data_IF_060989173107
#
_entry.id   IF_060989173107
#
_cell.length_a   1.000
_cell.length_b   1.000
_cell.length_c   1.000
_cell.angle_alpha   90.00
_cell.angle_beta   90.00
_cell.angle_gamma   90.00
#
_symmetry.space_group_name_H-M   'P 1'
#
loop_
_entity.id
_entity.type
_entity.pdbx_description
1 polymer ?
#
# COMPACT_ATOMS: atom_id res chain seq x y z
N UNK A 1 16.53 -25.00 5.03
CA UNK A 1 16.99 -24.67 3.67
C UNK A 1 17.78 -23.35 3.65
N UNK A 2 18.80 -23.51 3.02
CA UNK A 2 19.63 -22.37 2.35
C UNK A 2 18.92 -21.28 2.19
N UNK A 3 19.00 -20.34 2.82
CA UNK A 3 17.74 -19.23 3.02
C UNK A 3 18.06 -18.34 1.72
N UNK A 4 17.25 -17.89 0.46
CA UNK A 4 17.72 -17.29 -0.89
C UNK A 4 17.50 -15.99 0.40
N UNK A 5 17.99 -14.99 -0.59
CA UNK A 5 18.13 -13.46 -0.04
C UNK A 5 16.74 -13.65 -0.86
N UNK A 6 16.08 -12.01 -0.05
CA UNK A 6 14.85 -11.71 -0.35
C UNK A 6 14.29 -11.31 -1.48
N UNK A 7 13.44 -11.79 -2.27
CA UNK A 7 13.43 -11.35 -3.82
C UNK A 7 13.41 -9.27 -3.65
N UNK A 8 13.69 -8.58 -4.63
CA UNK A 8 13.21 -7.28 -4.74
C UNK A 8 11.49 -7.01 -5.52
N UNK A 9 11.54 -5.95 -5.00
CA UNK A 9 9.72 -6.03 -5.80
C UNK A 9 9.50 -6.23 -6.84
N UNK A 10 10.66 -5.94 -7.70
CA UNK A 10 10.67 -6.25 -9.46
C UNK A 10 10.38 -7.66 -9.65
N UNK A 11 11.26 -8.54 -8.95
CA UNK A 11 11.42 -10.06 -9.19
C UNK A 11 9.90 -10.39 -8.46
N UNK A 12 9.49 -9.91 -7.42
CA UNK A 12 8.21 -10.74 -6.88
C UNK A 12 6.65 -10.14 -8.03
N UNK A 13 6.98 -9.02 -8.76
CA UNK A 13 6.20 -8.48 -9.73
C UNK A 13 6.46 -8.79 -11.04
N UNK A 14 7.71 -9.43 -11.25
CA UNK A 14 8.20 -10.00 -12.64
C UNK A 14 7.15 -11.31 -13.22
N UNK A 15 6.84 -10.83 -14.83
CA UNK A 15 5.64 -11.03 -15.14
C UNK A 15 5.99 -12.28 -16.24
N UNK A 16 5.56 -13.44 -16.36
CA UNK A 16 5.61 -14.29 -17.61
C UNK A 16 4.42 -13.97 -18.47
N UNK A 17 4.42 -13.60 -20.08
CA UNK A 17 3.12 -13.22 -21.10
C UNK A 17 2.60 -14.47 -20.82
N UNK A 18 1.30 -14.86 -20.86
CA UNK A 18 0.74 -16.16 -21.73
C UNK A 18 -0.34 -15.68 -22.30
N UNK A 19 -0.72 -14.60 -23.10
CA UNK A 19 -1.33 -14.35 -23.67
C UNK A 19 -0.96 -12.57 -24.30
N UNK A 20 -1.12 -11.81 -25.45
CA UNK A 20 -1.74 -10.62 -25.85
C UNK A 20 -2.33 -9.65 -24.98
N UNK A 21 -3.13 -9.85 -23.65
CA UNK A 21 -3.51 -9.24 -22.84
C UNK A 21 -3.40 -10.07 -21.59
N UNK A 22 -2.76 -11.02 -21.27
CA UNK A 22 -2.58 -11.68 -19.95
C UNK A 22 -1.26 -12.28 -19.42
N UNK A 23 -1.30 -11.81 -18.47
CA UNK A 23 0.28 -12.43 -17.60
C UNK A 23 0.13 -13.07 -16.28
N UNK A 24 0.91 -13.93 -15.78
CA UNK A 24 1.22 -13.94 -14.37
C UNK A 24 2.40 -13.82 -14.10
N UNK A 25 2.67 -13.79 -12.49
CA UNK A 25 3.80 -13.29 -12.12
C UNK A 25 4.57 -14.61 -11.87
N UNK A 26 5.96 -14.45 -11.90
CA UNK A 26 6.88 -15.54 -11.44
C UNK A 26 6.49 -15.99 -9.75
N UNK A 27 6.25 -15.76 -9.42
CA UNK A 27 6.46 -15.67 -7.26
C UNK A 27 4.92 -15.51 -7.03
N UNK A 28 4.53 -16.32 -6.29
CA UNK A 28 3.52 -16.30 -4.96
C UNK A 28 3.60 -14.84 -4.03
N UNK A 29 2.41 -14.13 -4.21
CA UNK A 29 2.84 -13.02 -3.32
C UNK A 29 2.62 -13.55 -2.26
N UNK A 30 3.32 -12.34 -0.97
CA UNK A 30 3.53 -12.40 0.25
C UNK A 30 2.71 -11.88 1.09
N UNK A 31 2.79 -12.02 2.34
CA UNK A 31 2.19 -11.77 3.58
C UNK A 31 2.74 -10.96 4.00
N UNK A 32 1.82 -9.65 4.70
CA UNK A 32 2.52 -8.95 5.89
C UNK A 32 1.98 -8.79 7.36
N UNK A 33 2.79 -9.80 8.21
CA UNK A 33 2.04 -10.01 9.36
C UNK A 33 0.98 -10.70 9.70
N UNK A 34 0.39 -10.90 8.23
CA UNK A 34 -1.15 -11.88 8.81
C UNK A 34 -1.22 -13.24 9.07
N UNK A 35 -1.60 -13.77 9.88
CA UNK A 35 -1.25 -14.98 10.37
C UNK A 35 -1.65 -16.36 9.68
N UNK A 36 -2.29 -15.85 8.97
CA UNK A 36 -3.28 -16.47 7.40
C UNK A 36 -2.67 -16.28 6.38
N UNK A 37 -2.80 -17.61 5.19
CA UNK A 37 -1.99 -17.44 4.53
C UNK A 37 -2.79 -16.68 3.21
N UNK A 38 -2.85 -15.19 4.03
CA UNK A 38 -3.49 -14.26 2.67
C UNK A 38 -2.49 -13.49 2.66
N UNK A 39 -2.24 -13.10 1.12
CA UNK A 39 -1.36 -12.39 0.51
C UNK A 39 -2.00 -10.93 0.80
N UNK A 40 -0.72 -9.96 0.95
CA UNK A 40 -1.41 -8.57 1.10
C UNK A 40 -1.59 -7.35 -0.11
N UNK A 41 -2.36 -7.36 0.11
CA UNK A 41 -3.55 -6.31 -0.85
C UNK A 41 -2.44 -6.01 -2.23
N UNK A 42 -1.80 -5.23 -1.49
CA UNK A 42 -0.52 -4.11 -2.67
C UNK A 42 -0.24 -5.06 -3.51
N UNK A 43 0.12 -6.29 -3.81
CA UNK A 43 0.82 -7.31 -4.64
C UNK A 43 -0.33 -7.29 -5.43
N UNK A 44 -2.02 -7.59 -5.21
CA UNK A 44 -2.95 -7.66 -6.34
C UNK A 44 -3.08 -6.19 -6.89
N UNK A 45 -3.19 -5.04 -6.11
CA UNK A 45 -3.03 -3.15 -7.03
C UNK A 45 -2.09 -3.62 -8.06
N UNK A 46 -0.61 -4.21 -7.35
CA UNK A 46 0.68 -3.66 -7.91
C UNK A 46 0.57 -4.43 -9.63
N UNK A 47 0.33 -5.55 -9.09
CA UNK A 47 0.34 -6.34 -10.79
C UNK A 47 -0.66 -6.08 -11.62
N UNK A 48 -2.16 -5.67 -11.09
CA UNK A 48 -2.97 -5.16 -11.60
C UNK A 48 -2.47 -3.50 -12.54
N UNK A 49 -1.53 -2.61 -11.32
CA UNK A 49 -1.60 -1.63 -12.57
C UNK A 49 -0.60 -1.98 -13.66
N UNK A 50 1.02 -3.04 -13.16
CA UNK A 50 1.87 -3.29 -14.22
C UNK A 50 0.88 -3.66 -15.46
N UNK A 51 -0.34 -4.67 -15.09
CA UNK A 51 -0.90 -5.32 -16.72
C UNK A 51 -1.36 -4.04 -17.47
N UNK A 52 -1.93 -3.55 -16.85
CA UNK A 52 -2.89 -2.10 -17.21
C UNK A 52 -1.85 -1.41 -17.92
N UNK A 53 -0.89 -1.13 -17.40
CA UNK A 53 0.08 -0.24 -18.33
C UNK A 53 0.85 -0.68 -19.14
N UNK A 54 1.47 -2.34 -19.09
CA UNK A 54 1.90 -3.26 -20.18
C UNK A 54 0.91 -2.83 -21.75
N UNK A 55 -0.07 -2.77 -20.92
CA UNK A 55 -1.42 -3.05 -22.04
C UNK A 55 -1.63 -1.91 -23.16
N UNK A 56 -1.38 -0.59 -22.89
CA UNK A 56 -1.03 0.19 -23.40
C UNK A 56 -0.09 1.07 -24.61
N UNK A 57 -0.29 1.25 -25.61
CA UNK A 57 0.76 1.84 -26.54
C UNK A 57 1.81 2.92 -25.60
N UNK A 58 3.04 3.01 -26.12
CA UNK A 58 3.73 4.19 -25.44
C UNK A 58 3.66 5.61 -25.34
N UNK A 59 3.80 6.10 -24.62
CA UNK A 59 3.47 7.55 -24.67
C UNK A 59 2.10 8.04 -23.34
N UNK A 60 1.72 6.70 -23.03
CA UNK A 60 0.18 6.77 -22.34
C UNK A 60 0.76 6.61 -20.84
N UNK A 61 0.24 7.61 -20.42
CA UNK A 61 0.72 7.68 -18.79
C UNK A 61 -0.61 7.62 -17.92
N UNK A 62 -0.34 6.78 -16.98
CA UNK A 62 -1.82 6.64 -16.20
C UNK A 62 -1.90 7.80 -14.77
N UNK A 63 -2.92 7.90 -14.77
CA UNK A 63 -3.93 8.95 -14.02
C UNK A 63 -4.66 8.95 -13.05
N UNK A 64 -5.82 7.63 -13.64
CA UNK A 64 -6.04 6.99 -12.20
C UNK A 64 -6.16 5.57 -12.22
N UNK A 65 -6.45 5.37 -11.35
CA UNK A 65 -6.73 4.00 -11.10
C UNK A 65 -7.67 3.52 -9.66
N UNK A 66 -9.18 2.85 -10.23
CA UNK A 66 -9.83 2.61 -9.21
C UNK A 66 -10.26 1.04 -9.25
N UNK A 67 -10.29 0.46 -8.18
CA UNK A 67 -10.82 -1.13 -8.21
C UNK A 67 -11.61 -1.37 -6.74
N UNK A 68 -12.07 -2.47 -6.65
CA UNK A 68 -12.10 -3.28 -5.55
C UNK A 68 -11.33 -4.93 -5.20
N UNK A 69 -11.21 -5.36 -4.15
CA UNK A 69 -10.80 -6.34 -3.62
C UNK A 69 -12.31 -7.33 -3.15
N UNK A 70 -12.50 -8.48 -4.15
CA UNK A 70 -13.51 -9.41 -4.32
C UNK A 70 -13.23 -10.52 -3.62
N UNK A 71 -12.10 -10.49 -2.50
CA UNK A 71 -11.70 -11.38 -1.56
C UNK A 71 -9.73 -11.96 -1.58
N UNK A 72 -9.83 -12.52 -1.01
CA UNK A 72 -7.93 -13.25 -0.18
C UNK A 72 -7.36 -13.34 -1.86
N UNK A 73 -6.33 -13.33 -1.95
CA UNK A 73 -5.22 -14.10 -2.78
C UNK A 73 -4.87 -15.13 -1.68
N UNK A 74 -4.09 -15.91 -2.00
CA UNK A 74 -3.54 -17.00 -1.41
C UNK A 74 -2.00 -16.72 -1.60
N UNK A 75 -1.06 -17.13 -0.79
CA UNK A 75 0.58 -16.74 -0.85
C UNK A 75 1.28 -17.44 -1.52
N UNK A 76 0.33 -19.05 -1.88
CA UNK A 76 0.90 -20.40 -2.07
C UNK A 76 1.21 -20.37 -3.84
N UNK A 77 0.43 -19.61 -4.37
CA UNK A 77 0.31 -19.70 -5.71
C UNK A 77 0.43 -18.18 -6.62
N UNK A 78 0.68 -18.11 -7.86
CA UNK A 78 1.05 -16.72 -8.77
C UNK A 78 -0.27 -16.52 -8.56
N UNK A 79 -0.24 -14.60 -9.48
CA UNK A 79 -1.30 -13.94 -9.52
C UNK A 79 -1.26 -13.47 -11.06
N UNK A 80 -2.58 -14.19 -11.83
CA UNK A 80 -2.81 -14.04 -13.12
C UNK A 80 -3.23 -12.67 -13.21
N UNK A 81 -3.02 -11.89 -14.01
CA UNK A 81 -3.63 -10.69 -14.65
C UNK A 81 -4.42 -10.20 -15.97
N UNK A 82 -5.45 -9.90 -16.27
CA UNK A 82 -5.50 -10.05 -17.27
C UNK A 82 -6.46 -8.43 -17.75
N UNK A 83 -6.28 -7.65 -19.05
CA UNK A 83 -7.07 -6.62 -19.20
C UNK A 83 -7.47 -6.51 -20.39
N UNK A 84 -8.41 -5.71 -20.77
CA UNK A 84 -9.38 -5.53 -21.44
C UNK A 84 -9.51 -3.96 -21.92
N UNK A 85 -8.87 -4.09 -23.32
CA UNK A 85 -9.88 -2.69 -23.40
C UNK A 85 -10.93 -1.88 -23.52
N UNK A 86 -11.34 -1.06 -22.82
CA UNK A 86 -12.16 -0.78 -22.99
C UNK A 86 -12.48 0.69 -23.40
N UNK A 87 -11.32 1.66 -24.19
CA UNK A 87 -11.56 2.50 -24.77
C UNK A 87 -9.60 3.05 -24.91
N UNK A 88 -9.85 3.07 -26.57
CA UNK A 88 -8.37 3.39 -27.25
C UNK A 88 -8.85 4.89 -27.87
N UNK A 89 -8.02 5.96 -27.85
CA UNK A 89 -7.87 6.98 -28.62
C UNK A 89 -6.60 7.68 -28.94
N UNK A 90 -6.53 8.63 -29.95
CA UNK A 90 -5.61 9.45 -29.68
C UNK A 90 -4.84 9.80 -28.41
N UNK A 91 -5.39 10.16 -27.68
CA UNK A 91 -5.30 11.00 -26.33
C UNK A 91 -5.10 10.24 -25.33
N UNK A 92 -6.15 9.39 -25.18
CA UNK A 92 -6.76 8.50 -23.84
C UNK A 92 -7.40 7.15 -23.95
N UNK A 93 -6.59 6.18 -23.32
CA UNK A 93 -6.85 5.32 -23.39
C UNK A 93 -7.81 4.71 -21.80
N UNK A 94 -8.49 3.28 -21.89
CA UNK A 94 -8.63 2.81 -20.67
C UNK A 94 -9.02 1.79 -20.70
N UNK A 95 -8.38 0.78 -19.65
CA UNK A 95 -8.25 -0.78 -19.46
C UNK A 95 -9.09 -0.85 -18.25
N UNK A 96 -9.92 -2.24 -18.64
CA UNK A 96 -10.16 -2.72 -17.11
C UNK A 96 -9.20 -3.99 -17.38
N UNK A 97 -9.39 -4.17 -15.50
CA UNK A 97 -7.81 -5.14 -15.45
C UNK A 97 -9.02 -6.19 -14.08
N UNK A 98 -8.56 -7.76 -14.37
CA UNK A 98 -8.83 -8.47 -13.30
C UNK A 98 -7.73 -9.44 -12.80
N UNK A 99 -7.63 -9.48 -11.47
CA UNK A 99 -6.27 -10.24 -10.88
C UNK A 99 -7.10 -11.32 -10.59
N UNK A 100 -6.67 -12.61 -10.90
CA UNK A 100 -7.14 -14.09 -10.53
C UNK A 100 -6.25 -15.01 -9.82
N UNK A 101 -6.57 -16.01 -9.68
CA UNK A 101 -6.11 -17.30 -8.99
C UNK A 101 -6.35 -18.20 -9.44
N UNK A 102 -5.75 -19.64 -10.13
CA UNK A 102 -5.79 -21.10 -10.22
C UNK A 102 -6.36 -21.45 -8.52
N UNK A 103 -7.84 -21.77 -7.91
CA UNK A 103 -7.88 -22.72 -7.50
C UNK A 103 -7.47 -24.29 -7.44
N UNK A 104 -7.90 -25.11 -6.44
CA UNK A 104 -7.16 -26.29 -6.49
C UNK A 104 -7.79 -27.59 -7.70
N UNK A 105 -9.27 -26.68 -7.65
CA UNK A 105 -10.17 -27.44 -8.61
C UNK A 105 -10.14 -26.97 -10.06
N UNK A 106 -9.08 -26.35 -10.60
CA UNK A 106 -8.47 -26.04 -11.88
C UNK A 106 -9.34 -24.49 -12.24
N UNK A 107 -10.23 -24.16 -11.50
CA UNK A 107 -10.95 -22.89 -11.67
C UNK A 107 -10.15 -21.85 -11.66
N UNK A 108 -10.66 -20.35 -11.60
CA UNK A 108 -9.99 -19.18 -12.27
C UNK A 108 -10.83 -18.60 -11.09
N UNK A 109 -10.59 -17.75 -10.15
CA UNK A 109 -11.23 -17.10 -9.11
C UNK A 109 -10.47 -15.43 -9.11
N UNK A 110 -11.59 -14.95 -9.62
CA UNK A 110 -10.96 -13.14 -9.50
C UNK A 110 -11.27 -12.68 -7.64
N UNK A 111 -9.52 -12.25 -7.73
CA UNK A 111 -9.46 -11.39 -6.09
C UNK A 111 -9.63 -10.05 -6.62
N UNK A 112 -9.43 -9.35 -7.46
CA UNK A 112 -9.73 -8.23 -7.90
C UNK A 112 -9.70 -7.70 -9.20
N UNK A 113 -10.94 -6.56 -9.12
CA UNK A 113 -10.94 -6.30 -10.71
C UNK A 113 -10.45 -4.54 -10.54
N UNK A 114 -9.92 -4.08 -11.27
CA UNK A 114 -9.76 -2.40 -11.37
C UNK A 114 -10.18 -1.78 -12.69
N UNK A 115 -10.31 -0.14 -12.51
CA UNK A 115 -10.50 0.45 -14.18
C UNK A 115 -9.04 1.52 -13.86
N UNK A 116 -7.58 1.26 -15.25
CA UNK A 116 -6.85 2.44 -14.88
C UNK A 116 -7.63 3.18 -16.48
N UNK A 117 -7.09 4.13 -16.16
CA UNK A 117 -7.56 5.82 -17.02
C UNK A 117 -5.93 5.89 -17.47
N UNK A 118 -5.91 6.55 -19.08
CA UNK A 118 -4.51 6.92 -19.22
C UNK A 118 -4.85 8.24 -19.98
N UNK A 119 -3.73 8.89 -20.06
CA UNK A 119 -3.51 9.70 -21.11
C UNK A 119 -1.99 10.20 -21.81
N UNK A 120 -2.21 10.48 -22.85
CA UNK A 120 -0.80 10.89 -23.24
C UNK A 120 -0.08 12.18 -22.71
N UNK A 121 1.23 12.24 -23.11
CA UNK A 121 1.52 13.20 -22.15
C UNK A 121 1.12 14.77 -23.14
N UNK A 122 1.29 15.55 -22.39
CA UNK A 122 0.94 17.19 -22.50
C UNK A 122 2.11 17.59 -22.77
N UNK A 123 2.14 18.81 -23.09
CA UNK A 123 3.09 19.67 -24.05
C UNK A 123 3.45 20.38 -22.59
N UNK A 124 2.42 20.94 -22.18
CA UNK A 124 2.63 22.05 -20.79
C UNK A 124 1.34 22.05 -20.02
N UNK A 125 1.28 22.44 -19.26
CA UNK A 125 0.37 22.60 -18.10
C UNK A 125 -0.27 24.15 -17.73
N UNK A 126 -1.46 24.12 -17.77
CA UNK A 126 -2.11 25.36 -17.34
C UNK A 126 -2.22 25.82 -16.22
N UNK A 127 -2.26 24.66 -14.62
CA UNK A 127 -1.93 24.76 -13.71
C UNK A 127 -1.31 24.00 -12.80
N UNK A 128 -0.50 24.12 -12.37
CA UNK A 128 0.36 23.28 -11.36
C UNK A 128 0.47 23.73 -9.77
N UNK A 129 -0.12 23.03 -8.92
CA UNK A 129 -0.23 23.15 -7.75
C UNK A 129 -0.83 22.11 -6.75
N UNK A 130 -0.77 21.97 -5.39
CA UNK A 130 -0.62 20.77 -4.81
C UNK A 130 -1.42 21.68 -3.48
N UNK A 131 -1.54 20.41 -2.62
CA UNK A 131 -1.71 21.14 -1.22
C UNK A 131 -0.70 20.59 -0.59
N UNK A 132 0.17 21.07 0.43
CA UNK A 132 0.88 20.74 1.29
C UNK A 132 0.60 19.81 2.35
N UNK A 133 1.50 18.94 3.27
CA UNK A 133 0.93 18.01 4.16
C UNK A 133 -0.17 18.72 5.12
N UNK A 134 -1.08 17.98 6.02
CA UNK A 134 -1.95 18.69 7.02
C UNK A 134 -0.86 19.53 7.71
N UNK A 135 0.21 18.85 8.20
CA UNK A 135 1.03 19.07 8.98
C UNK A 135 2.82 19.30 8.87
N UNK A 136 3.67 20.13 9.42
CA UNK A 136 4.99 20.03 9.39
C UNK A 136 5.31 18.70 9.91
N UNK A 137 6.17 17.81 8.71
CA UNK A 137 7.15 16.59 9.43
C UNK A 137 8.37 16.95 9.15
N UNK A 138 9.45 16.23 10.24
CA UNK A 138 10.72 16.32 10.57
C UNK A 138 11.06 16.05 8.47
N UNK A 139 11.97 16.72 8.43
CA UNK A 139 13.04 16.14 6.59
C UNK A 139 13.56 14.66 7.14
N UNK A 140 13.98 14.35 6.39
CA UNK A 140 14.48 12.30 5.99
C UNK A 140 15.56 12.27 6.90
N UNK A 141 16.72 13.20 6.81
CA UNK A 141 17.94 13.33 7.25
C UNK A 141 17.99 12.73 8.99
N UNK A 142 18.67 12.30 9.32
CA UNK A 142 18.71 11.16 10.12
C UNK A 142 17.51 10.68 11.18
N UNK A 143 16.45 10.30 10.23
CA UNK A 143 15.60 9.55 10.73
C UNK A 143 15.52 7.94 11.13
N UNK A 144 15.30 7.56 11.93
CA UNK A 144 15.70 5.94 12.25
C UNK A 144 14.39 5.67 11.44
N UNK A 145 15.12 3.93 10.69
CA UNK A 145 14.15 3.26 10.22
C UNK A 145 13.09 2.48 11.42
N UNK A 146 12.41 2.24 10.29
CA UNK A 146 10.89 1.48 11.36
C UNK A 146 11.41 0.70 12.30
N UNK A 147 12.52 -0.52 11.94
CA UNK A 147 13.16 -1.13 12.69
C UNK A 147 13.94 -0.82 13.95
N UNK A 148 14.56 0.22 13.71
CA UNK A 148 15.42 0.90 14.63
C UNK A 148 14.98 1.58 15.90
N UNK A 149 13.68 2.31 15.29
CA UNK A 149 12.45 2.64 15.94
C UNK A 149 12.09 1.94 17.30
N UNK A 150 11.87 1.12 16.50
CA UNK A 150 11.33 -0.22 17.36
C UNK A 150 12.62 -1.00 18.41
N UNK A 151 13.66 -1.01 18.21
CA UNK A 151 14.81 -1.32 18.96
C UNK A 151 15.26 -0.21 19.34
N UNK A 152 14.87 1.31 19.64
CA UNK A 152 15.01 1.81 20.13
C UNK A 152 13.75 2.46 21.86
N UNK A 153 12.71 1.96 21.18
CA UNK A 153 11.48 1.53 22.32
C UNK A 153 11.84 0.74 22.91
N UNK A 154 12.10 -0.22 22.79
CA UNK A 154 12.64 -2.15 23.20
C UNK A 154 13.77 -1.14 24.84
N UNK A 155 15.18 -0.33 24.24
CA UNK A 155 16.01 0.12 24.92
C UNK A 155 15.61 0.70 25.44
N UNK A 156 14.56 2.13 25.47
CA UNK A 156 14.19 2.56 26.22
C UNK A 156 13.11 2.21 27.47
N UNK A 157 12.81 0.59 27.72
CA UNK A 157 11.71 -0.15 27.85
C UNK A 157 10.40 -0.04 28.13
N UNK A 158 9.76 0.71 27.05
CA UNK A 158 8.67 1.66 26.09
C UNK A 158 8.19 0.21 25.83
N UNK A 159 8.27 -0.72 25.21
CA UNK A 159 7.95 -2.11 24.96
C UNK A 159 8.61 -3.20 25.35
N UNK A 160 7.95 -4.50 25.52
CA UNK A 160 8.51 -5.44 25.51
C UNK A 160 9.00 -6.28 24.49
N UNK A 161 10.03 -7.63 24.73
CA UNK A 161 10.49 -8.01 23.76
C UNK A 161 9.32 -8.97 22.83
N UNK A 162 8.45 -9.37 23.45
CA UNK A 162 7.49 -9.85 22.22
C UNK A 162 6.75 -8.74 21.29
N UNK A 163 6.41 -7.56 21.86
CA UNK A 163 5.92 -6.19 21.14
C UNK A 163 7.12 -6.65 19.62
N UNK A 164 8.22 -5.99 20.05
CA UNK A 164 9.23 -5.74 19.22
C UNK A 164 9.54 -7.24 18.06
N UNK A 165 9.41 -8.44 18.40
CA UNK A 165 9.44 -9.15 17.71
C UNK A 165 8.21 -9.43 17.00
N UNK A 166 7.17 -9.21 17.44
CA UNK A 166 5.77 -8.95 16.63
C UNK A 166 6.26 -8.02 15.50
N UNK A 167 6.80 -7.20 15.93
CA UNK A 167 6.87 -5.77 14.88
C UNK A 167 7.82 -6.16 13.54
N UNK A 168 9.03 -6.84 14.21
CA UNK A 168 9.79 -6.95 13.30
C UNK A 168 9.33 -7.87 12.44
N UNK A 169 8.91 -8.83 12.88
CA UNK A 169 8.52 -9.76 11.76
C UNK A 169 7.20 -9.20 11.23
N UNK A 170 6.30 -8.86 11.67
CA UNK A 170 5.35 -8.28 11.08
C UNK A 170 5.86 -7.37 9.42
N UNK A 171 6.74 -6.76 9.55
CA UNK A 171 7.04 -5.36 9.04
C UNK A 171 8.31 -5.69 8.31
N UNK A 172 9.07 -7.19 8.30
CA UNK A 172 10.23 -7.64 7.75
C UNK A 172 9.98 -7.24 6.02
N UNK A 173 9.27 -7.89 5.74
CA UNK A 173 8.94 -8.35 3.88
C UNK A 173 8.91 -6.62 3.51
N UNK A 174 8.14 -5.50 4.15
CA UNK A 174 8.19 -4.23 4.08
C UNK A 174 9.52 -3.97 3.97
N UNK A 175 10.75 -3.85 4.92
CA UNK A 175 11.45 -3.35 5.56
C UNK A 175 12.61 -4.00 4.30
N UNK A 176 12.49 -4.76 3.61
CA UNK A 176 13.39 -5.06 2.42
C UNK A 176 13.19 -5.02 1.04
N UNK A 177 12.24 -4.50 0.88
CA UNK A 177 11.42 -4.06 -0.28
C UNK A 177 11.25 -1.94 -0.43
N UNK A 178 11.56 -1.74 0.48
CA UNK A 178 11.64 0.33 0.88
C UNK A 178 12.34 0.57 1.85
N UNK A 179 13.19 1.26 1.83
CA UNK A 179 13.94 2.03 3.17
C UNK A 179 12.23 3.20 3.85
N UNK A 180 12.32 2.75 4.52
CA UNK A 180 11.34 3.92 5.21
C UNK A 180 11.96 4.36 6.65
N UNK A 181 11.54 5.20 6.83
CA UNK A 181 11.80 6.65 8.04
C UNK A 181 10.38 7.18 8.70
N UNK A 182 9.52 6.05 9.47
CA UNK A 182 8.15 7.12 10.19
C UNK A 182 8.72 8.34 10.42
N UNK A 183 7.90 9.17 10.58
CA UNK A 183 8.32 11.04 10.54
C UNK A 183 8.04 10.97 12.47
N UNK A 184 8.52 11.00 13.31
CA UNK A 184 8.50 11.28 14.34
C UNK A 184 6.92 11.66 15.15
N UNK A 185 6.66 12.75 14.92
CA UNK A 185 5.44 13.77 14.80
C UNK A 185 4.46 12.91 14.50
N UNK A 186 4.05 11.90 13.71
CA UNK A 186 3.10 10.66 13.34
C UNK A 186 3.15 9.69 14.04
N UNK A 187 1.88 9.61 14.43
CA UNK A 187 1.48 8.10 15.27
C UNK A 187 1.91 6.52 15.18
N UNK A 188 2.35 6.45 14.24
CA UNK A 188 2.99 5.08 13.74
C UNK A 188 4.19 4.94 14.28
N UNK A 189 5.37 5.91 14.09
CA UNK A 189 6.72 6.58 14.72
C UNK A 189 6.56 5.99 16.72
N UNK A 190 5.45 6.38 16.89
CA UNK A 190 4.72 6.62 18.39
C UNK A 190 4.34 5.46 19.16
N UNK A 191 3.88 4.62 18.48
CA UNK A 191 2.81 3.46 19.00
C UNK A 191 3.02 2.13 17.92
N UNK A 192 4.54 2.19 17.27
CA UNK A 192 4.96 0.88 16.60
C UNK A 192 3.66 0.76 15.80
N UNK A 193 3.22 1.58 14.96
CA UNK A 193 1.83 1.40 13.65
C UNK A 193 0.68 0.56 14.85
N UNK A 194 0.55 0.77 15.99
CA UNK A 194 -0.29 0.63 17.07
C UNK A 194 -0.14 -0.68 18.07
N UNK A 195 0.74 -1.55 17.40
CA UNK A 195 1.38 -2.44 18.06
C UNK A 195 1.54 -2.46 19.62
N UNK A 196 2.04 -1.17 19.84
CA UNK A 196 2.32 -0.80 21.02
C UNK A 196 1.49 -0.07 22.06
N UNK A 197 0.38 -0.61 22.05
CA UNK A 197 -1.54 0.18 22.35
C UNK A 197 -1.56 1.12 23.61
N UNK A 198 -0.43 0.36 24.53
CA UNK A 198 -0.38 1.43 25.61
C UNK A 198 0.38 2.95 25.89
N UNK A 199 0.87 3.19 25.34
CA UNK A 199 2.04 4.36 24.76
C UNK A 199 1.29 5.57 24.04
N UNK A 200 1.27 6.37 25.06
CA UNK A 200 0.46 7.98 24.27
C UNK A 200 1.45 8.35 23.00
N UNK A 201 0.31 8.92 22.55
CA UNK A 201 0.66 9.59 21.17
C UNK A 201 0.26 11.15 21.69
N UNK A 202 1.45 12.28 20.62
CA UNK A 202 1.16 13.24 20.62
C UNK A 202 -0.25 14.22 20.29
N UNK A 203 -0.61 13.00 19.43
CA UNK A 203 -2.23 13.30 19.04
C UNK A 203 -3.78 13.03 19.51
N UNK A 204 -3.17 12.11 20.89
CA UNK A 204 -4.28 12.02 21.79
C UNK A 204 -5.62 12.88 22.14
N UNK A 205 -5.17 14.43 21.90
CA UNK A 205 -6.08 15.08 22.00
C UNK A 205 -7.03 15.81 21.04
N UNK A 206 -6.63 15.56 19.94
CA UNK A 206 -7.13 15.36 18.88
C UNK A 206 -8.25 14.53 18.28
N UNK A 207 -9.44 15.22 17.64
CA UNK A 207 -10.37 14.49 16.99
C UNK A 207 -9.72 13.48 16.18
N UNK A 208 -10.28 12.31 15.66
CA UNK A 208 -9.60 11.11 15.23
C UNK A 208 -9.95 11.26 13.44
N UNK A 209 -10.23 12.27 13.32
CA UNK A 209 -10.14 12.78 11.66
C UNK A 209 -9.08 13.60 11.63
N UNK A 210 -8.59 14.32 12.85
CA UNK A 210 -7.53 15.31 12.52
C UNK A 210 -6.28 14.63 12.92
N UNK A 211 -6.26 13.55 13.30
CA UNK A 211 -5.09 12.35 13.85
C UNK A 211 -4.30 11.81 12.44
N UNK A 212 -3.11 11.89 12.10
CA UNK A 212 -2.06 11.53 11.26
C UNK A 212 -1.14 11.01 11.66
N UNK A 213 -0.19 9.54 10.65
CA UNK A 213 1.04 9.59 10.57
C UNK A 213 1.47 9.61 9.27
N UNK A 214 2.74 9.86 9.06
CA UNK A 214 3.44 9.95 8.02
C UNK A 214 4.77 9.52 7.73
N UNK A 215 5.23 8.97 7.02
CA UNK A 215 6.84 8.33 6.72
C UNK A 215 7.65 8.79 5.30
N UNK A 216 8.69 8.74 5.47
CA UNK A 216 9.53 8.80 4.20
C UNK A 216 9.55 7.73 3.78
N UNK A 217 9.63 7.40 2.69
CA UNK A 217 10.08 6.06 1.94
C UNK A 217 10.35 6.18 0.43
N UNK A 218 11.31 5.32 -0.06
CA UNK A 218 12.16 4.61 -1.21
C UNK A 218 11.77 3.19 -1.68
N UNK A 219 12.37 2.83 -2.76
CA UNK A 219 12.58 1.56 -3.40
C UNK A 219 13.83 1.31 -2.69
N UNK A 220 13.90 -0.09 -2.15
CA UNK A 220 15.56 -0.54 -1.59
C UNK A 220 16.43 -0.95 -2.30
N UNK A 221 16.21 -0.89 -3.77
CA UNK A 221 16.38 -1.54 -4.85
C UNK A 221 16.36 -0.88 -6.17
N UNK A 222 17.20 -0.76 -6.99
CA UNK A 222 16.98 0.17 -8.11
C UNK A 222 15.87 -0.57 -9.33
N UNK A 223 15.09 0.06 -9.76
CA UNK A 223 13.76 -0.24 -10.59
C UNK A 223 14.06 -0.18 -12.06
N UNK A 224 14.07 -0.86 -13.16
CA UNK A 224 15.07 -0.66 -14.27
C UNK A 224 13.78 0.09 -15.15
N UNK A 225 12.51 0.15 -15.18
CA UNK A 225 11.69 0.56 -15.73
C UNK A 225 10.79 1.80 -14.91
N UNK A 226 9.83 2.52 -16.17
CA UNK A 226 9.12 3.45 -15.23
C UNK A 226 7.51 2.52 -14.77
N UNK A 227 7.13 1.49 -15.27
CA UNK A 227 5.73 0.53 -15.46
C UNK A 227 6.24 0.17 -13.79
N UNK A 228 7.82 -0.30 -13.68
CA UNK A 228 8.10 -1.37 -11.64
C UNK A 228 7.99 0.35 -10.86
N UNK A 229 8.14 1.11 -11.72
CA UNK A 229 7.85 2.40 -10.46
C UNK A 229 6.75 2.61 -10.02
N UNK A 230 5.98 2.73 -11.45
CA UNK A 230 4.60 2.93 -10.88
C UNK A 230 3.99 1.44 -9.85
N UNK A 231 3.93 0.19 -10.28
CA UNK A 231 3.92 -0.69 -9.62
C UNK A 231 4.25 -0.68 -7.92
N UNK A 232 5.63 -0.23 -8.14
CA UNK A 232 5.89 -0.14 -6.75
C UNK A 232 5.48 0.91 -6.03
N UNK A 233 5.01 2.27 -6.34
CA UNK A 233 3.91 3.41 -5.76
C UNK A 233 2.99 3.28 -5.52
N UNK A 234 2.27 1.98 -5.93
CA UNK A 234 1.29 1.36 -6.36
C UNK A 234 0.64 0.26 -4.63
N UNK A 235 2.46 -0.42 -5.12
CA UNK A 235 1.99 -1.53 -3.73
C UNK A 235 2.54 -0.86 -2.45
N UNK A 236 2.99 0.18 -2.18
CA UNK A 236 3.45 1.25 -1.22
C UNK A 236 2.12 1.89 -1.14
N UNK A 237 1.41 1.85 -1.95
CA UNK A 237 -0.03 3.13 -1.46
C UNK A 237 -0.91 2.73 -0.51
N UNK A 238 -1.10 1.25 -0.57
CA UNK A 238 -2.37 0.13 0.14
C UNK A 238 -1.94 -0.24 1.55
N UNK A 239 -0.47 0.45 1.88
CA UNK A 239 -0.18 0.32 3.27
C UNK A 239 -0.78 0.97 4.27
N UNK A 240 -1.33 0.20 5.31
CA UNK A 240 -1.91 0.50 6.52
C UNK A 240 -3.34 1.36 6.29
N UNK A 241 -3.69 1.86 5.46
CA UNK A 241 -5.15 2.24 4.77
C UNK A 241 -6.21 2.31 6.12
N UNK A 242 -5.91 0.67 5.78
CA UNK A 242 -7.36 -0.49 6.78
C UNK A 242 -7.13 0.01 7.89
N UNK A 243 -6.34 -0.35 8.65
CA UNK A 243 -5.83 -0.38 9.86
C UNK A 243 -5.46 1.04 10.76
N UNK A 244 -5.47 2.15 9.98
CA UNK A 244 -4.77 2.87 10.58
C UNK A 244 -6.33 3.88 11.26
N UNK A 245 -7.46 3.65 11.64
CA UNK A 245 -8.30 4.09 12.43
C UNK A 245 -8.18 3.39 13.71
N UNK A 246 -7.33 2.09 13.71
CA UNK A 246 -7.08 1.28 14.87
C UNK A 246 -6.11 2.10 15.89
N UNK A 247 -5.11 1.82 14.91
CA UNK A 247 -3.67 2.70 15.28
C UNK A 247 -3.96 3.72 15.94
N UNK A 248 -4.46 4.37 15.79
CA UNK A 248 -4.97 6.05 16.35
C UNK A 248 -5.79 5.95 16.84
N UNK A 249 -6.15 4.93 17.29
CA UNK A 249 -7.13 4.62 18.78
C UNK A 249 -6.93 3.62 19.99
N UNK A 250 -5.18 3.61 19.81
CA UNK A 250 -4.71 2.37 20.86
C UNK A 250 -4.93 1.11 20.56
N UNK A 251 -5.72 0.97 19.48
CA UNK A 251 -5.99 -0.42 19.25
C UNK A 251 -5.29 -0.83 18.24
N UNK A 252 -4.94 -2.67 17.55
CA UNK A 252 -4.42 -3.18 16.40
C UNK A 252 -5.41 -4.47 15.90
N UNK A 253 -4.73 -4.78 14.78
CA UNK A 253 -5.65 -5.90 13.73
C UNK A 253 -6.41 -7.17 14.89
N UNK A 254 -5.45 -7.48 16.13
CA UNK A 254 -6.22 -8.19 17.10
C UNK A 254 -7.03 -7.91 17.93
N UNK A 255 -7.72 -6.44 17.94
CA UNK A 255 -9.08 -6.19 18.51
C UNK A 255 -10.26 -5.95 17.65
N UNK A 256 -10.02 -6.35 16.49
CA UNK A 256 -11.06 -6.21 15.23
C UNK A 256 -10.98 -7.97 14.57
N UNK A 257 -12.58 -7.96 14.33
CA UNK A 257 -12.54 -9.59 13.78
C UNK A 257 -12.58 -9.52 12.64
N UNK A 258 -12.83 -8.11 12.07
CA UNK A 258 -12.07 -8.34 10.75
C UNK A 258 -11.67 -6.56 9.80
N UNK A 259 -10.46 -7.11 9.92
CA UNK A 259 -10.02 -5.51 8.86
C UNK A 259 -9.44 -5.82 7.34
N UNK A 260 -9.96 -4.95 6.68
CA UNK A 260 -9.58 -5.59 5.34
C UNK A 260 -10.03 -4.56 4.63
N UNK A 261 -9.45 -4.44 3.23
CA UNK A 261 -9.68 -2.94 2.20
C UNK A 261 -10.88 -4.26 1.31
N UNK A 262 -11.64 -3.30 0.91
CA UNK A 262 -13.04 -3.21 -0.07
C UNK A 262 -12.67 -2.75 -1.00
N UNK A 263 -12.31 -1.68 -1.38
CA UNK A 263 -11.96 -0.48 -2.50
C UNK A 263 -10.17 0.21 -2.19
N UNK A 264 -9.98 0.63 -3.67
CA UNK A 264 -9.32 1.77 -3.33
C UNK A 264 -9.82 2.61 -5.16
N UNK A 265 -9.00 3.96 -4.50
CA UNK A 265 -9.00 4.80 -5.85
C UNK A 265 -7.62 5.51 -5.92
N UNK A 266 -6.66 5.47 -6.63
CA UNK A 266 -5.57 6.03 -6.62
C UNK A 266 -5.51 7.05 -7.88
N UNK A 267 -5.09 8.05 -7.51
CA UNK A 267 -4.80 8.74 -8.37
C UNK A 267 -3.21 9.78 -8.58
N UNK A 268 -3.02 9.56 -10.06
CA UNK A 268 -1.40 10.28 -10.24
C UNK A 268 -1.17 11.52 -10.55
N UNK A 269 -0.89 12.49 -10.14
CA UNK A 269 -0.61 13.94 -10.96
C UNK A 269 0.68 14.23 -11.46
N UNK A 270 1.56 13.33 -11.57
CA UNK A 270 2.94 13.66 -12.20
C UNK A 270 3.70 12.14 -12.37
N UNK A 271 4.78 12.30 -12.71
CA UNK A 271 5.77 11.09 -13.30
C UNK A 271 6.07 10.82 -12.05
N UNK A 272 6.83 9.46 -11.94
CA UNK A 272 6.78 8.84 -10.42
C UNK A 272 8.16 7.95 -10.70
N UNK A 273 8.96 8.57 -9.80
CA UNK A 273 10.49 7.56 -9.75
C UNK A 273 10.69 7.00 -8.06
N UNK A 274 10.22 6.46 -7.83
CA UNK A 274 10.00 5.65 -6.59
C UNK A 274 11.63 5.27 -5.48
N UNK A 275 12.43 5.32 -6.77
CA UNK A 275 14.07 5.64 -6.14
C UNK A 275 14.31 6.63 -5.52
N UNK A 276 13.70 7.62 -5.43
CA UNK A 276 13.87 9.13 -4.94
C UNK A 276 13.08 9.03 -3.82
N UNK A 277 13.33 9.97 -2.83
CA UNK A 277 12.48 9.70 -1.48
C UNK A 277 11.05 10.71 -1.93
N UNK A 278 10.29 9.97 -1.19
CA UNK A 278 8.57 10.89 -1.02
C UNK A 278 8.24 10.66 0.23
N UNK A 279 7.82 11.50 0.79
CA UNK A 279 6.56 11.71 1.69
C UNK A 279 5.04 11.09 1.87
N UNK A 280 4.75 10.50 2.71
CA UNK A 280 3.32 9.73 2.53
C UNK A 280 3.05 10.30 4.18
N UNK A 281 1.60 10.74 3.77
CA UNK A 281 0.80 10.95 5.28
C UNK A 281 -0.19 10.12 4.76
N UNK A 282 -0.98 9.67 5.93
CA UNK A 282 -2.14 8.69 6.13
C UNK A 282 -2.81 9.96 6.93
N UNK A 283 -3.94 9.52 6.76
CA UNK A 283 -5.07 10.39 7.83
C UNK A 283 -7.02 9.32 7.56
N UNK A 284 -7.48 9.09 8.64
CA UNK A 284 -9.20 8.83 8.27
C UNK A 284 -9.85 9.82 8.86
N UNK A 285 -11.14 9.63 8.00
CA UNK A 285 -12.30 10.44 7.69
C UNK A 285 -13.66 10.14 8.63
N UNK A 286 -14.11 9.16 7.98
CA UNK A 286 -15.41 8.34 8.51
C UNK A 286 -15.29 6.68 8.36
N UNK A 287 -16.51 6.63 9.37
CA UNK A 287 -16.67 5.47 10.04
C UNK A 287 -17.86 4.96 10.49
N UNK A 288 -18.73 3.85 10.01
CA UNK A 288 -19.78 3.58 10.42
C UNK A 288 -20.37 2.10 9.67
N UNK A 289 -21.13 1.32 10.22
CA UNK A 289 -22.17 0.07 9.71
C UNK A 289 -20.26 -0.82 9.63
N UNK A 290 -20.00 -0.90 10.47
CA UNK A 290 -18.60 -1.80 10.30
C UNK A 290 -17.76 -1.78 8.93
N UNK A 291 -17.41 -0.49 8.72
CA UNK A 291 -16.44 0.72 7.73
C UNK A 291 -15.77 1.11 7.96
N UNK A 292 -14.88 1.90 7.45
CA UNK A 292 -14.04 3.24 7.40
C UNK A 292 -13.44 3.51 6.17
N UNK A 293 -13.09 4.95 6.46
CA UNK A 293 -12.59 5.04 5.23
C UNK A 293 -11.38 6.31 5.46
N UNK A 294 -10.39 5.96 4.85
CA UNK A 294 -9.07 6.73 4.96
C UNK A 294 -8.42 7.37 3.33
N UNK A 295 -7.18 7.91 3.73
CA UNK A 295 -6.92 8.47 2.37
C UNK A 295 -5.09 8.69 2.87
N UNK A 296 -4.14 8.41 1.80
CA UNK A 296 -3.19 8.75 1.79
C UNK A 296 -2.52 9.87 0.41
N UNK A 297 -1.99 10.45 1.14
CA UNK A 297 -1.09 11.75 0.51
C UNK A 297 0.94 11.59 -0.05
N UNK A 298 0.79 11.33 -1.09
CA UNK A 298 2.54 11.35 -1.13
C UNK A 298 2.74 12.19 -2.01
N UNK A 299 4.24 13.32 -1.63
CA UNK A 299 4.71 14.31 -2.41
C UNK A 299 6.06 13.62 -2.27
N UNK A 300 7.00 14.33 -3.76
CA UNK A 300 8.32 14.52 -3.58
C UNK A 300 8.95 15.39 -3.05
N UNK A 301 10.36 15.21 -2.72
CA UNK A 301 11.62 16.06 -1.87
C UNK A 301 11.01 17.52 -1.84
N UNK A 302 10.17 18.10 -3.12
CA UNK A 302 9.56 19.58 -3.52
C UNK A 302 8.91 19.76 -3.07
N UNK A 303 8.16 18.60 -2.25
CA UNK A 303 6.95 19.23 -1.96
C UNK A 303 5.36 18.99 -2.88
N UNK A 304 5.83 18.49 -3.81
CA UNK A 304 4.87 18.75 -5.04
C UNK A 304 3.96 16.99 -4.94
N UNK A 305 3.02 17.13 -4.68
CA UNK A 305 1.94 15.68 -4.77
C UNK A 305 2.12 14.92 -6.04
N UNK A 306 2.35 13.58 -5.96
CA UNK A 306 2.75 12.79 -6.42
C UNK A 306 1.49 11.60 -6.99
N UNK A 307 1.05 11.53 -5.98
CA UNK A 307 -0.26 10.54 -6.01
C UNK A 307 -1.12 10.61 -4.63
N UNK A 308 -2.28 10.08 -4.77
CA UNK A 308 -3.12 9.86 -3.60
C UNK A 308 -3.95 8.80 -3.61
N UNK A 309 -4.30 8.08 -2.92
CA UNK A 309 -4.54 6.81 -2.70
C UNK A 309 -5.79 7.09 -1.76
N UNK A 310 -7.22 6.85 -1.84
CA UNK A 310 -8.70 6.75 -0.85
C UNK A 310 -8.99 5.72 -0.92
N UNK A 311 -9.13 4.44 0.38
CA UNK A 311 -9.76 3.34 0.40
C UNK A 311 -10.75 3.41 1.40
N UNK A 312 -12.47 2.36 1.14
CA UNK A 312 -12.59 1.70 1.93
C UNK A 312 -12.56 0.98 2.57
N UNK A 313 -12.59 0.24 3.78
CA UNK A 313 -12.40 -1.00 4.28
C UNK A 313 -12.96 -1.61 5.76
N UNK A 314 -13.44 -2.97 5.73
CA UNK A 314 -13.98 -3.44 6.48
C UNK A 314 -13.16 -3.28 7.68
N UNK A 315 -14.42 -3.13 8.45
CA UNK A 315 -13.65 -2.95 10.14
C UNK A 315 -15.07 -3.22 11.27
N UNK A 316 -15.10 -4.58 11.39
CA UNK A 316 -15.95 -5.42 12.58
C UNK A 316 -15.62 -5.63 13.96
N UNK A 317 -16.31 -5.50 14.62
CA UNK A 317 -16.08 -5.15 16.22
C UNK A 317 -15.86 -6.88 16.46
N UNK A 318 -14.77 -7.50 17.50
CA UNK A 318 -15.21 -8.71 17.93
C UNK A 318 -16.53 -9.29 18.66
N UNK A 319 -16.55 -10.36 17.90
CA UNK A 319 -17.72 -11.05 18.72
C UNK A 319 -17.95 -11.10 20.47
N UNK A 320 -19.43 -10.95 20.88
CA UNK A 320 -19.16 -10.62 22.68
C UNK A 320 -18.63 -11.25 23.05
N UNK A 321 -17.66 -12.19 23.85
CA UNK A 321 -17.49 -13.14 24.92
C UNK A 321 -18.87 -14.06 25.31
N UNK A 322 -19.85 -14.75 24.35
CA UNK A 322 -20.72 -15.50 25.16
C UNK A 322 -21.77 -15.65 24.28
N UNK A 323 -21.98 -15.60 22.90
CA UNK A 323 -23.12 -15.79 21.80
C UNK A 323 -22.05 -16.58 20.76
N UNK A 324 -22.03 -18.38 21.12
CA UNK A 324 -21.98 -19.07 19.76
C UNK A 324 -22.87 -19.31 19.13
#
# INVERSE_FOLDING_TARGET
MAGSSPKSLAEQLAFRQLGENSWTTLHPPQRMGNALPIAYGGYAIAVACKAACLSVPEGYHIYSFLGNYLGPASTDRPLRAMTRTVRQTRTFATRHVEVSQIQDDGKSRVCLFATADFQVKEKGSMFEYSRPPTKKYSAREGLLSGQDVAAQLLKDGKVGQQTHAAYTKAFTVTASLFECHPCPEGIFAQNLSGMAKSLPHSQDSLPLTSRTTADWFRSATPLSNPIDNLAALTFYSDGALSFCPLSFTHLYLDDSAACSSLDFALRFFRDVDVEKWHLREISTHAGSEGRTFSESWIWDEQGRAVATMSQQSIMRVLPAKGKL
#
